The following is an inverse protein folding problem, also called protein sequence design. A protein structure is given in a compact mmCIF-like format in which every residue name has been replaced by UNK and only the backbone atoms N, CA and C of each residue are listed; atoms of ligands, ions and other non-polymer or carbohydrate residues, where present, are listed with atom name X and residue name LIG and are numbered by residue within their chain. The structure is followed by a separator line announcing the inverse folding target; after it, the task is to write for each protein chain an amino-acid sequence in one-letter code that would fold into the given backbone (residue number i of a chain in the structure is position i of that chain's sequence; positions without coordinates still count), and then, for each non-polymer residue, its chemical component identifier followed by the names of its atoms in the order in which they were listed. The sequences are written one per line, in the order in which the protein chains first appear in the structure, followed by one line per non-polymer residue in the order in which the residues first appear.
data_IF_361217774209
#
_entry.id   IF_361217774209
#
_cell.length_a   1.000
_cell.length_b   1.000
_cell.length_c   1.000
_cell.angle_alpha   90.00
_cell.angle_beta   90.00
_cell.angle_gamma   90.00
#
_symmetry.space_group_name_H-M   'P 1'
#
loop_
_entity.id
_entity.type
_entity.pdbx_description
1 polymer ?
#
# COMPACT_ATOMS: atom_id res chain seq x y z
N UNK A 1 -3.45 30.19 9.03
CA UNK A 1 -3.01 28.79 9.33
C UNK A 1 -3.77 28.03 9.71
N UNK A 2 -4.63 27.27 9.15
CA UNK A 2 -5.78 26.71 9.60
C UNK A 2 -5.52 25.45 8.95
N UNK A 3 -4.47 24.74 8.39
CA UNK A 3 -4.58 23.26 7.60
C UNK A 3 -3.79 22.35 8.08
N UNK A 4 -2.76 22.70 9.64
CA UNK A 4 -1.70 21.63 9.62
C UNK A 4 -2.17 21.15 10.58
N UNK A 5 -3.58 20.40 10.81
CA UNK A 5 -4.00 19.52 11.60
C UNK A 5 -5.03 18.36 10.77
N UNK A 6 -5.37 18.37 9.69
CA UNK A 6 -6.65 17.77 9.19
C UNK A 6 -5.73 16.39 8.78
N UNK A 7 -5.99 15.53 9.49
CA UNK A 7 -6.26 13.82 9.17
C UNK A 7 -7.09 13.40 8.07
N UNK A 8 -6.47 13.32 7.15
CA UNK A 8 -6.83 12.61 6.20
C UNK A 8 -7.58 10.91 6.49
N UNK A 9 -8.66 10.08 6.35
CA UNK A 9 -8.50 8.79 6.21
C UNK A 9 -8.49 8.54 4.96
N UNK A 10 -7.41 7.82 4.41
CA UNK A 10 -7.55 7.28 3.02
C UNK A 10 -8.17 5.88 3.12
N UNK A 11 -9.09 5.85 2.62
CA UNK A 11 -10.22 4.95 2.22
C UNK A 11 -9.73 4.28 1.04
N UNK A 12 -9.01 3.33 1.01
CA UNK A 12 -9.12 2.48 -0.31
C UNK A 12 -10.07 1.35 -0.48
N UNK A 13 -10.10 1.22 -1.93
CA UNK A 13 -11.84 0.93 -2.37
C UNK A 13 -11.61 -0.78 -2.50
N UNK A 14 -12.08 -1.64 -1.79
CA UNK A 14 -11.69 -3.17 -2.22
C UNK A 14 -11.42 -3.83 -3.01
N UNK A 15 -11.53 -2.88 -4.76
CA UNK A 15 -10.74 -3.41 -5.95
C UNK A 15 -9.41 -3.35 -5.59
N UNK A 16 -9.50 -1.64 -5.40
CA UNK A 16 -7.70 -1.25 -4.78
C UNK A 16 -7.06 -1.52 -4.39
N UNK A 17 -7.31 -2.40 -3.20
CA UNK A 17 -6.77 -3.66 -2.23
C UNK A 17 -6.66 -4.30 -3.20
N UNK A 18 -7.84 -5.41 -3.81
CA UNK A 18 -6.77 -6.63 -4.46
C UNK A 18 -5.81 -5.94 -5.88
N UNK A 19 -5.75 -5.36 -6.40
CA UNK A 19 -4.66 -4.98 -7.26
C UNK A 19 -3.91 -4.47 -7.01
N UNK A 20 -3.48 -4.07 -5.61
CA UNK A 20 -2.00 -4.19 -4.88
C UNK A 20 -1.81 -5.55 -4.19
N UNK A 21 -2.94 -6.45 -3.87
CA UNK A 21 -2.06 -7.49 -3.16
C UNK A 21 -1.94 -8.19 -4.60
N UNK A 22 -2.39 -8.59 -5.47
CA UNK A 22 -2.23 -9.19 -6.66
C UNK A 22 -0.78 -8.94 -7.48
N UNK A 23 -0.35 -7.41 -7.25
CA UNK A 23 0.76 -6.85 -7.79
C UNK A 23 1.88 -7.03 -6.85
N UNK A 24 1.81 -7.11 -5.44
CA UNK A 24 2.29 -7.23 -4.33
C UNK A 24 3.05 -8.96 -4.54
N UNK A 25 2.16 -9.98 -4.50
CA UNK A 25 2.28 -10.62 -4.78
C UNK A 25 3.17 -11.42 -5.97
N UNK A 26 3.22 -10.54 -7.31
CA UNK A 26 3.62 -11.08 -8.20
C UNK A 26 5.26 -10.45 -8.22
N UNK A 27 5.65 -9.62 -7.24
CA UNK A 27 7.06 -8.84 -6.98
C UNK A 27 7.65 -9.69 -6.32
N UNK A 28 6.67 -10.47 -5.55
CA UNK A 28 7.05 -11.48 -4.48
C UNK A 28 7.77 -12.75 -4.64
N UNK A 29 6.90 -12.96 -6.17
CA UNK A 29 7.39 -14.16 -6.77
C UNK A 29 8.49 -14.39 -7.29
N UNK A 30 8.82 -13.11 -7.85
CA UNK A 30 10.21 -12.30 -8.65
C UNK A 30 11.35 -12.56 -8.01
N UNK A 31 10.76 -10.79 -6.39
CA UNK A 31 12.13 -11.28 -5.62
C UNK A 31 11.68 -10.80 -4.35
N UNK A 32 11.99 -11.52 -3.44
CA UNK A 32 11.78 -11.46 -2.30
C UNK A 32 11.78 -9.72 -1.74
N UNK A 33 13.41 -9.16 -1.82
CA UNK A 33 13.78 -8.43 -1.67
C UNK A 33 12.74 -7.16 -2.09
N UNK A 34 12.24 -6.99 -3.13
CA UNK A 34 11.34 -6.30 -4.44
C UNK A 34 9.95 -5.92 -3.72
N UNK A 35 9.33 -7.25 -2.83
CA UNK A 35 8.32 -7.40 -1.87
C UNK A 35 8.56 -6.49 -0.41
N UNK A 36 9.36 -7.48 -0.34
CA UNK A 36 10.04 -6.18 0.74
C UNK A 36 9.84 -4.94 1.49
N UNK A 37 10.27 -4.54 0.41
CA UNK A 37 10.81 -2.83 -0.37
C UNK A 37 9.54 -2.49 -0.71
N UNK A 38 8.60 -3.14 -1.49
CA UNK A 38 6.62 -2.44 -1.57
C UNK A 38 5.64 -2.49 -0.36
N UNK A 39 6.41 -3.62 0.55
CA UNK A 39 5.15 -3.69 1.73
C UNK A 39 5.93 -2.27 2.80
N UNK A 40 7.47 -1.85 2.23
CA UNK A 40 7.84 -0.65 3.08
C UNK A 40 7.01 0.50 2.77
N UNK A 41 7.40 0.78 1.50
CA UNK A 41 7.13 1.87 0.53
C UNK A 41 5.54 2.00 0.25
N UNK A 42 4.68 0.79 1.21
CA UNK A 42 2.79 1.21 1.06
C UNK A 42 2.62 0.25 1.98
N UNK A 43 2.58 0.99 3.70
CA UNK A 43 2.23 0.79 4.46
C UNK A 43 0.60 0.61 4.74
N UNK A 44 -0.01 -0.97 4.05
CA UNK A 44 -1.17 -0.79 4.11
C UNK A 44 -1.64 -1.01 5.33
N UNK A 45 -2.31 -0.09 6.02
CA UNK A 45 -3.05 -0.30 7.32
C UNK A 45 -4.52 -1.01 6.66
N UNK A 46 -4.59 -2.42 6.76
CA UNK A 46 -5.72 -2.62 6.59
C UNK A 46 -6.80 -2.35 7.99
#
# INVERSE_FOLDING_TARGET
MENENKRYTVIVSEKAAEILVSHARFLANVSEGAAKKLIEDCPVHF
#
